data_IF_608387343778
#
_entry.id   IF_608387343778
#
_cell.length_a   1.000
_cell.length_b   1.000
_cell.length_c   1.000
_cell.angle_alpha   90.00
_cell.angle_beta   90.00
_cell.angle_gamma   90.00
#
_symmetry.space_group_name_H-M   'P 1'
#
loop_
_entity.id
_entity.type
_entity.pdbx_description
1 polymer ?
#
# COMPACT_ATOMS: atom_id res chain seq x y z
N UNK A 1 15.99 18.22 -11.84
CA UNK A 1 16.65 17.73 -10.95
C UNK A 1 15.80 16.00 -11.49
N UNK A 2 15.89 15.44 -12.04
CA UNK A 2 15.56 13.51 -11.94
C UNK A 2 14.89 12.97 -10.79
N UNK A 3 13.56 12.82 -10.04
CA UNK A 3 13.48 12.19 -9.09
C UNK A 3 13.55 10.40 -9.25
N UNK A 4 14.31 9.54 -8.83
CA UNK A 4 14.09 8.41 -9.31
C UNK A 4 13.48 7.30 -8.12
N UNK A 5 12.82 6.34 -8.15
CA UNK A 5 12.32 5.76 -7.25
C UNK A 5 12.71 5.14 -5.86
N UNK A 6 14.53 5.38 -6.42
CA UNK A 6 15.52 4.68 -5.22
C UNK A 6 15.78 5.79 -4.60
N UNK A 7 15.30 7.31 -4.19
CA UNK A 7 15.38 8.01 -3.90
C UNK A 7 14.49 8.78 -3.06
N UNK A 8 13.22 7.48 -3.07
CA UNK A 8 12.02 7.61 -2.27
C UNK A 8 12.15 6.20 -1.12
N UNK A 9 12.94 5.54 -1.09
CA UNK A 9 12.87 4.59 -0.80
C UNK A 9 13.52 5.04 1.34
N UNK A 10 13.65 6.30 1.06
CA UNK A 10 14.03 6.43 3.04
C UNK A 10 13.22 6.53 4.03
N UNK A 11 13.16 5.81 5.05
CA UNK A 11 12.52 5.42 5.87
C UNK A 11 11.94 6.72 7.13
N UNK A 12 11.25 7.53 6.28
CA UNK A 12 10.78 8.81 7.19
C UNK A 12 9.69 8.15 7.52
N UNK A 13 9.73 7.92 9.28
CA UNK A 13 8.78 8.11 10.03
C UNK A 13 7.21 8.78 9.43
N UNK A 14 6.18 8.04 9.31
CA UNK A 14 4.69 8.59 8.70
C UNK A 14 4.40 9.59 9.36
N UNK A 15 4.23 11.22 9.06
CA UNK A 15 3.77 12.20 9.60
C UNK A 15 2.37 11.80 9.46
N UNK A 16 1.90 13.12 10.57
CA UNK A 16 0.45 12.85 10.45
C UNK A 16 -0.46 12.75 9.18
N UNK A 17 -1.61 12.06 8.86
CA UNK A 17 -2.07 11.93 7.77
C UNK A 17 -2.57 13.42 7.18
N UNK A 18 -2.26 13.57 5.96
CA UNK A 18 -2.74 15.00 5.04
C UNK A 18 -3.90 14.62 4.13
N UNK A 19 -4.88 15.12 4.34
CA UNK A 19 -5.87 14.23 3.43
C UNK A 19 -6.46 15.53 2.57
N UNK A 20 -5.31 16.31 2.59
CA UNK A 20 -5.37 17.51 1.11
C UNK A 20 -4.88 17.22 0.17
N UNK A 21 -4.11 16.29 0.08
CA UNK A 21 -3.28 15.54 -0.88
C UNK A 21 -4.49 15.08 -1.77
N UNK A 22 -5.84 14.56 -1.80
CA UNK A 22 -6.48 14.24 -2.13
C UNK A 22 -7.20 15.73 -3.66
N UNK A 23 -6.88 16.79 -3.22
CA UNK A 23 -6.71 18.05 -4.09
C UNK A 23 -6.31 17.88 -5.30
N UNK A 24 -4.95 17.14 -5.44
CA UNK A 24 -4.15 16.93 -6.69
C UNK A 24 -4.87 16.33 -7.33
N UNK A 25 -5.16 17.07 -8.59
CA UNK A 25 -5.54 16.67 -9.59
C UNK A 25 -5.82 15.22 -10.22
N UNK A 26 -4.27 14.38 -9.78
CA UNK A 26 -3.55 13.43 -10.59
C UNK A 26 -3.53 12.16 -9.35
N UNK A 27 -3.77 12.37 -8.33
CA UNK A 27 -3.94 11.49 -6.87
C UNK A 27 -5.08 10.38 -7.19
N UNK A 28 -5.87 11.06 -7.49
CA UNK A 28 -7.25 10.18 -7.47
C UNK A 28 -7.49 9.09 -8.62
N UNK A 29 -7.17 10.04 -9.53
CA UNK A 29 -6.77 8.61 -10.96
C UNK A 29 -5.87 7.71 -10.99
N UNK A 30 -4.33 8.14 -10.32
CA UNK A 30 -3.21 6.94 -10.23
C UNK A 30 -3.86 6.17 -9.23
N UNK A 31 -4.26 6.35 -7.89
CA UNK A 31 -5.10 5.18 -7.30
C UNK A 31 -5.64 4.62 -7.80
N UNK A 32 -7.01 5.00 -8.34
CA UNK A 32 -7.90 3.74 -9.80
C UNK A 32 -7.07 2.93 -10.55
N UNK A 33 -6.01 3.70 -11.11
CA UNK A 33 -5.16 3.04 -11.95
C UNK A 33 -4.20 2.03 -11.38
N UNK A 34 -3.74 2.04 -9.78
CA UNK A 34 -2.87 1.09 -9.38
C UNK A 34 -4.64 0.07 -8.69
N UNK A 35 -5.37 0.81 -8.58
CA UNK A 35 -6.35 -0.34 -7.75
C UNK A 35 -6.86 -1.24 -8.65
N UNK A 36 -6.71 -0.90 -10.13
CA UNK A 36 -7.33 -1.90 -11.10
C UNK A 36 -6.16 -2.65 -11.55
N UNK A 37 -4.62 -2.13 -11.68
CA UNK A 37 -4.00 -3.28 -11.90
C UNK A 37 -4.08 -4.26 -10.38
N UNK A 38 -4.20 -4.36 -9.27
CA UNK A 38 -4.10 -4.72 -8.37
C UNK A 38 -5.63 -5.97 -8.21
N UNK A 39 -7.02 -5.71 -8.51
CA UNK A 39 -7.63 -5.83 -8.80
C UNK A 39 -7.58 -7.53 -9.74
N UNK A 40 -6.91 -6.75 -10.71
CA UNK A 40 -6.39 -7.36 -11.92
C UNK A 40 -5.39 -8.99 -11.45
N UNK A 41 -4.82 -8.10 -10.49
CA UNK A 41 -3.04 -9.57 -10.62
C UNK A 41 -3.33 -10.43 -9.04
N UNK A 42 -4.94 -9.74 -8.25
CA UNK A 42 -4.90 -10.27 -6.99
C UNK A 42 -6.66 -10.41 -6.55
N UNK A 43 -6.95 -9.83 -7.40
CA UNK A 43 -8.81 -10.33 -7.71
C UNK A 43 -9.52 -11.43 -6.73
N UNK A 44 -8.80 -12.35 -6.51
CA UNK A 44 -9.23 -13.53 -5.83
C UNK A 44 -8.93 -13.32 -4.12
N UNK A 45 -8.06 -11.79 -3.79
CA UNK A 45 -7.54 -11.97 -2.35
C UNK A 45 -7.63 -10.40 -1.89
N UNK A 46 -7.90 -9.55 -3.46
CA UNK A 46 -8.20 -7.93 -2.70
C UNK A 46 -8.90 -7.78 -3.73
N UNK A 47 -9.91 -6.86 -3.39
CA UNK A 47 -11.38 -6.14 -4.09
C UNK A 47 -10.41 -5.02 -4.10
N UNK A 48 -11.16 -4.19 -5.35
CA UNK A 48 -10.74 -3.06 -6.39
C UNK A 48 -11.30 -2.12 -5.05
N UNK A 49 -12.20 -2.00 -4.32
CA UNK A 49 -12.35 -0.63 -3.36
C UNK A 49 -11.46 -0.81 -2.34
N UNK A 50 -10.93 -2.13 -1.75
CA UNK A 50 -10.01 -2.37 -0.67
C UNK A 50 -8.53 -1.65 -1.09
N UNK A 51 -8.12 -1.68 -2.35
CA UNK A 51 -6.85 -1.60 -3.22
C UNK A 51 -7.13 -0.19 -3.43
N UNK A 52 -8.18 0.71 -3.78
CA UNK A 52 -8.30 1.97 -3.74
C UNK A 52 -8.07 2.64 -2.40
N UNK A 53 -8.65 2.17 -1.78
CA UNK A 53 -9.07 2.47 -0.21
C UNK A 53 -7.41 2.87 0.12
N UNK A 54 -6.60 1.50 0.09
CA UNK A 54 -5.21 1.87 1.04
C UNK A 54 -3.83 2.13 -0.07
N UNK A 55 -4.77 2.46 -1.30
CA UNK A 55 -3.74 3.78 -1.74
C UNK A 55 -3.76 4.84 -1.90
N UNK A 56 -5.35 5.68 -1.46
CA UNK A 56 -5.58 6.60 -0.92
C UNK A 56 -5.08 6.39 0.60
N UNK A 57 -5.19 5.78 1.45
CA UNK A 57 -4.28 5.84 2.71
C UNK A 57 -2.98 6.45 2.73
N UNK A 58 -2.31 5.38 1.64
CA UNK A 58 -0.91 5.44 1.86
C UNK A 58 -0.31 7.17 0.86
N UNK A 59 -0.74 7.52 -0.33
CA UNK A 59 -0.70 8.67 -0.37
C UNK A 59 -0.85 9.85 0.57
N UNK A 60 -2.25 9.69 1.65
CA UNK A 60 -2.45 10.69 2.46
C UNK A 60 -1.70 10.78 3.87
N UNK A 61 -1.01 9.52 4.23
CA UNK A 61 0.34 8.93 5.60
C UNK A 61 1.91 9.54 4.74
N UNK A 62 1.50 10.24 3.70
CA UNK A 62 3.00 10.55 2.72
C UNK A 62 2.69 12.11 1.52
N UNK A 63 1.59 12.61 2.10
CA UNK A 63 1.65 13.68 0.99
C UNK A 63 2.51 14.60 0.82
N UNK A 64 3.54 14.70 1.58
CA UNK A 64 4.86 15.44 1.01
C UNK A 64 5.35 15.01 0.43
N UNK A 65 6.09 13.61 0.34
CA UNK A 65 6.33 13.06 -0.68
C UNK A 65 5.53 12.94 -1.98
N UNK A 66 4.39 12.68 -1.85
CA UNK A 66 3.36 12.64 -3.29
C UNK A 66 3.53 13.76 -4.19
N UNK A 67 3.63 15.26 -3.24
CA UNK A 67 3.15 16.61 -3.74
C UNK A 67 4.99 16.46 -4.42
N UNK A 68 6.01 15.69 -3.57
CA UNK A 68 6.92 16.21 -4.78
C UNK A 68 7.20 15.09 -5.04
N UNK A 69 6.86 13.82 -5.68
CA UNK A 69 7.18 13.34 -6.92
C UNK A 69 6.26 13.90 -8.01
N UNK A 70 4.93 14.46 -7.94
CA UNK A 70 4.39 14.90 -8.62
C UNK A 70 4.91 15.97 -9.08
N UNK A 71 5.33 17.40 -8.36
CA UNK A 71 5.95 18.14 -8.70
C UNK A 71 7.32 18.04 -9.97
N UNK A 72 8.35 16.90 -9.03
CA UNK A 72 10.01 16.66 -9.92
C UNK A 72 9.38 15.68 -11.48
N UNK A 73 8.72 14.84 -11.02
CA UNK A 73 8.74 13.69 -11.97
C UNK A 73 7.50 12.87 -12.42
N UNK A 74 6.36 13.68 -11.99
CA UNK A 74 4.75 13.48 -12.32
C UNK A 74 4.33 12.35 -12.25
N UNK A 75 3.01 12.01 -12.86
CA UNK A 75 2.13 10.96 -12.30
C UNK A 75 2.52 9.54 -12.76
N UNK A 76 3.26 9.42 -13.83
CA UNK A 76 4.00 8.02 -14.14
C UNK A 76 5.06 7.67 -12.91
N UNK A 77 5.92 8.37 -12.35
CA UNK A 77 6.89 7.78 -10.87
C UNK A 77 5.78 7.67 -9.45
N UNK A 78 5.11 8.34 -10.01
CA UNK A 78 3.44 7.94 -9.06
C UNK A 78 3.38 7.03 -8.77
N UNK A 79 2.48 6.98 -10.12
CA UNK A 79 1.72 5.20 -10.30
C UNK A 79 3.07 3.97 -9.79
N UNK A 80 3.74 4.07 -10.28
CA UNK A 80 4.77 3.23 -10.05
C UNK A 80 5.62 2.94 -8.20
N UNK A 81 5.52 4.47 -7.83
CA UNK A 81 5.65 4.21 -6.96
C UNK A 81 4.56 3.58 -5.36
N UNK A 82 3.66 4.26 -6.33
CA UNK A 82 2.05 3.90 -4.93
C UNK A 82 1.93 2.22 -5.59
N UNK A 83 1.92 1.76 -6.34
CA UNK A 83 2.21 0.15 -6.47
C UNK A 83 3.12 -0.59 -5.90
N UNK A 84 4.32 -0.35 -5.51
CA UNK A 84 5.09 -0.69 -4.86
C UNK A 84 5.23 -0.60 -3.63
N UNK A 85 4.40 0.53 -2.85
CA UNK A 85 3.99 0.58 -1.30
C UNK A 85 2.63 -0.13 -1.15
N UNK A 86 1.74 -0.44 -1.94
CA UNK A 86 0.60 -1.07 -1.72
C UNK A 86 0.89 -2.65 -1.55
N UNK A 87 1.66 -3.20 -3.27
CA UNK A 87 2.52 -4.34 -2.98
C UNK A 87 3.40 -4.47 -1.52
N UNK A 88 4.19 -3.83 -0.77
CA UNK A 88 4.60 -4.01 0.06
C UNK A 88 4.14 -4.45 1.58
N UNK A 89 2.84 -3.22 1.40
CA UNK A 89 2.05 -3.39 2.77
C UNK A 89 1.09 -4.58 2.51
N UNK A 90 0.81 -5.04 1.35
CA UNK A 90 -0.43 -6.23 1.08
C UNK A 90 0.48 -7.40 1.13
N UNK A 91 1.91 -7.35 1.03
CA UNK A 91 2.76 -8.83 1.27
C UNK A 91 2.77 -8.96 2.74
N UNK A 92 3.21 -7.90 3.49
CA UNK A 92 3.65 -7.53 4.95
C UNK A 92 2.15 -8.23 5.54
N UNK A 93 1.27 -7.87 5.31
CA UNK A 93 0.00 -8.39 5.95
C UNK A 93 -0.70 -9.71 5.22
N UNK A 94 -0.12 -9.86 4.87
CA UNK A 94 -0.45 -11.45 4.18
C UNK A 94 0.30 -12.53 4.70
N UNK A 95 1.52 -12.46 5.13
CA UNK A 95 2.85 -12.68 5.94
C UNK A 95 2.06 -12.59 7.28
N UNK A 96 1.56 -11.78 7.71
CA UNK A 96 1.08 -11.78 9.02
C UNK A 96 -0.10 -12.70 9.01
N UNK A 97 -1.13 -12.51 8.22
CA UNK A 97 -2.35 -13.58 8.59
C UNK A 97 -1.82 -14.95 8.42
N UNK A 98 -1.06 -15.14 7.73
CA UNK A 98 -0.53 -16.62 7.64
C UNK A 98 0.30 -16.91 9.00
N UNK A 99 1.18 -16.20 9.25
CA UNK A 99 2.00 -16.55 10.82
C UNK A 99 0.99 -16.57 11.48
N UNK A 100 -0.33 -15.82 12.06
CA UNK A 100 -1.62 -16.08 12.45
C UNK A 100 -2.46 -17.42 12.78
N UNK A 101 -2.40 -17.43 11.30
CA UNK A 101 -3.48 -18.58 11.42
C UNK A 101 -2.44 -20.33 11.79
N UNK A 102 -1.21 -19.69 11.90
CA UNK A 102 0.06 -20.87 12.13
C UNK A 102 0.31 -20.86 13.73
N UNK A 103 -0.05 -19.90 14.17
CA UNK A 103 -0.20 -20.00 15.69
C UNK A 103 -1.52 -20.53 16.39
N UNK A 104 -2.73 -20.24 15.42
CA UNK A 104 -4.12 -20.83 15.86
C UNK A 104 -3.69 -21.91 15.98
N UNK A 105 -3.09 -22.68 14.45
CA UNK A 105 -3.17 -24.00 14.38
C UNK A 105 -2.26 -24.93 15.14
N UNK A 106 -0.91 -24.03 16.23
CA UNK A 106 -0.63 -24.64 17.08
C UNK A 106 -1.21 -25.00 18.16
N UNK A 107 -1.63 -23.62 18.57
CA UNK A 107 -2.52 -24.14 20.47
C UNK A 107 -3.69 -24.90 20.06
N UNK A 108 -4.45 -25.32 19.00
CA UNK A 108 -5.71 -26.42 18.52
C UNK A 108 -5.23 -27.54 18.73
N UNK A 109 -3.52 -27.56 18.26
CA UNK A 109 -3.11 -29.11 18.94
C UNK A 109 -2.84 -29.47 19.72
N UNK A 110 -2.36 -27.93 21.09
CA UNK A 110 -1.87 -28.55 22.30
C UNK A 110 -3.22 -28.20 23.31
N UNK A 111 -4.73 -28.10 22.71
CA UNK A 111 -6.01 -28.18 23.88
C UNK A 111 -6.53 -29.42 23.56
N UNK A 112 -6.10 -30.09 22.41
CA UNK A 112 -6.78 -31.36 22.05
C UNK A 112 -6.34 -32.67 22.13
N UNK A 113 -5.25 -32.56 23.43
CA UNK A 113 -4.32 -33.92 23.41
C UNK A 113 -4.52 -34.12 24.71
N UNK A 114 -5.72 -34.41 25.25
CA UNK A 114 -5.58 -35.38 26.48
C UNK A 114 -6.79 -36.34 26.65
N UNK A 115 -6.36 -37.68 26.57
CA UNK A 115 -6.79 -38.77 27.55
C UNK A 115 -5.45 -39.15 28.05
#
# INVERSE_FOLDING_TARGET
MNLHLADLESAEAAPAVDWSVLAEPQVGSVADAVARAFARDYGLTLEYEDARQEAIMVAAERASQVRRILADAGPGLLHRWLSQRLRDRWLTEAKRRTAHLSYEASRDRSDGGGP
#
